data_IF_020821990130
#
_entry.id   IF_020821990130
#
_cell.length_a   1.000
_cell.length_b   1.000
_cell.length_c   1.000
_cell.angle_alpha   90.00
_cell.angle_beta   90.00
_cell.angle_gamma   90.00
#
_symmetry.space_group_name_H-M   'P 1'
#
loop_
_entity.id
_entity.type
_entity.pdbx_description
1 polymer ?
#
# COMPACT_ATOMS: atom_id res chain seq x y z
N UNK A 1 -0.14 5.52 15.24
CA UNK A 1 1.08 5.79 14.53
C UNK A 1 1.55 4.25 14.37
N UNK A 2 2.49 4.06 13.20
CA UNK A 2 2.79 3.20 12.57
C UNK A 2 3.92 1.94 13.68
N UNK A 3 3.29 1.09 13.91
CA UNK A 3 4.03 0.36 15.18
C UNK A 3 5.27 -0.89 14.44
N UNK A 4 4.74 -1.23 13.77
CA UNK A 4 5.76 -2.37 12.65
C UNK A 4 5.53 -2.39 11.24
N UNK A 5 6.50 -2.93 10.33
CA UNK A 5 7.26 -3.02 9.47
C UNK A 5 7.67 -4.76 8.96
N UNK A 6 6.82 -5.01 8.04
CA UNK A 6 7.56 -6.31 7.43
C UNK A 6 7.54 -6.02 5.70
N UNK A 7 8.88 -6.61 5.42
CA UNK A 7 8.98 -6.24 3.64
C UNK A 7 9.69 -7.60 3.80
N UNK A 8 8.95 -8.19 2.72
CA UNK A 8 9.15 -9.27 1.57
C UNK A 8 9.69 -8.82 0.00
N UNK A 9 10.77 -9.79 -0.51
CA UNK A 9 11.30 -10.16 -1.75
C UNK A 9 12.09 -8.26 -2.17
N UNK A 10 12.39 -7.76 -1.44
CA UNK A 10 13.24 -6.84 -1.97
C UNK A 10 14.63 -7.02 -1.52
N UNK A 11 15.53 -6.94 -2.85
CA UNK A 11 17.07 -6.83 -2.86
C UNK A 11 17.52 -8.30 -2.50
N UNK A 12 18.40 -7.70 -1.00
CA UNK A 12 18.58 -9.17 -0.17
C UNK A 12 18.13 -9.68 0.97
N UNK A 13 16.36 -9.13 0.94
CA UNK A 13 15.95 -8.89 1.85
C UNK A 13 14.80 -10.08 1.68
N UNK A 14 14.73 -11.64 1.49
CA UNK A 14 13.44 -12.45 1.16
C UNK A 14 12.47 -12.15 1.83
N UNK A 15 12.22 -12.52 3.57
CA UNK A 15 11.52 -11.85 4.61
C UNK A 15 12.33 -10.74 5.88
N UNK A 16 12.40 -9.88 6.06
CA UNK A 16 12.49 -9.17 7.11
C UNK A 16 11.69 -9.93 8.72
N UNK A 17 10.79 -10.61 8.46
CA UNK A 17 10.07 -10.87 9.90
C UNK A 17 9.39 -9.30 10.37
N UNK A 18 8.77 -9.54 11.25
CA UNK A 18 8.01 -8.24 11.99
C UNK A 18 8.89 -7.38 12.44
N UNK A 19 9.30 -6.38 12.29
CA UNK A 19 10.45 -4.89 12.62
C UNK A 19 9.63 -4.49 13.38
N UNK A 20 9.46 -4.33 14.49
CA UNK A 20 8.68 -3.33 15.50
C UNK A 20 9.07 -1.83 15.57
N UNK A 21 8.50 -0.55 15.41
CA UNK A 21 9.68 0.54 15.12
C UNK A 21 9.71 0.59 16.77
N UNK A 22 10.87 1.56 17.78
CA UNK A 22 11.27 2.15 18.44
C UNK A 22 11.87 3.45 17.99
N UNK A 23 11.70 4.30 19.39
CA UNK A 23 12.45 5.48 18.97
C UNK A 23 13.80 5.76 18.34
N UNK A 24 14.39 4.27 19.82
CA UNK A 24 16.13 4.18 18.79
C UNK A 24 15.95 2.64 18.34
N UNK A 25 17.01 2.47 16.74
CA UNK A 25 16.88 1.04 16.79
C UNK A 25 18.41 1.33 15.93
N UNK A 26 18.91 0.20 16.35
CA UNK A 26 20.36 -0.62 15.83
C UNK A 26 20.24 -1.59 15.28
N UNK A 27 20.65 -1.55 13.76
CA UNK A 27 20.33 -2.89 12.66
C UNK A 27 22.05 -3.31 12.79
N UNK A 28 21.75 -4.83 13.42
CA UNK A 28 23.54 -5.35 13.09
C UNK A 28 23.05 -6.49 12.25
N UNK A 29 24.30 -6.73 12.12
CA UNK A 29 24.50 -8.16 10.94
C UNK A 29 25.40 -7.87 10.30
N UNK A 30 26.07 -9.31 9.21
CA UNK A 30 26.65 -9.13 8.28
C UNK A 30 26.63 -8.49 7.22
N UNK A 31 27.65 -7.92 6.73
CA UNK A 31 27.50 -7.32 5.13
C UNK A 31 27.00 -8.37 4.33
N UNK A 32 26.13 -7.27 3.40
CA UNK A 32 24.71 -8.11 2.48
C UNK A 32 23.83 -8.38 2.94
N UNK A 33 23.51 -8.31 4.58
CA UNK A 33 22.25 -8.97 5.72
C UNK A 33 21.11 -8.52 4.79
N UNK A 34 21.11 -6.95 4.78
CA UNK A 34 19.67 -6.36 4.06
C UNK A 34 19.31 -4.90 5.15
N UNK A 35 20.39 -4.47 6.37
CA UNK A 35 20.70 -3.80 6.42
C UNK A 35 20.41 -2.12 6.04
N UNK A 36 20.88 -2.31 4.93
CA UNK A 36 20.65 -0.92 3.67
C UNK A 36 19.75 -0.93 3.02
N UNK A 37 19.10 -2.02 2.41
CA UNK A 37 18.17 -2.05 1.40
C UNK A 37 17.23 -1.78 2.65
N UNK A 38 16.91 -1.93 4.11
CA UNK A 38 15.67 -1.83 4.93
C UNK A 38 15.94 -0.46 5.04
N UNK A 39 16.92 0.17 5.67
CA UNK A 39 17.00 1.54 5.80
C UNK A 39 16.94 2.65 4.41
N UNK A 40 17.07 2.11 3.15
CA UNK A 40 16.71 2.86 2.04
C UNK A 40 14.83 2.68 1.62
N UNK A 41 14.62 1.19 1.70
CA UNK A 41 12.98 1.53 1.68
C UNK A 41 12.04 2.48 1.97
N UNK A 42 12.77 3.62 2.97
CA UNK A 42 12.04 4.59 3.77
C UNK A 42 12.27 6.33 2.85
N UNK A 43 13.34 6.14 2.21
CA UNK A 43 13.58 7.14 0.98
C UNK A 43 12.92 6.60 0.06
N UNK A 44 12.78 5.27 -0.50
CA UNK A 44 12.39 4.95 -1.93
C UNK A 44 10.98 5.62 -1.69
N UNK A 45 10.11 5.12 -0.46
CA UNK A 45 8.75 6.12 -0.70
C UNK A 45 8.75 7.37 -0.71
N UNK A 46 9.36 7.78 -0.29
CA UNK A 46 9.85 9.29 -0.33
C UNK A 46 10.04 9.62 -1.91
N UNK A 47 10.67 9.97 -2.37
CA UNK A 47 11.11 9.89 -3.84
C UNK A 47 9.90 9.59 -4.81
N UNK A 48 9.07 8.17 -4.80
CA UNK A 48 8.12 8.21 -5.06
C UNK A 48 6.98 9.37 -5.10
N UNK A 49 6.68 9.72 -3.41
CA UNK A 49 5.48 10.36 -3.82
C UNK A 49 6.16 11.73 -4.81
N UNK A 50 7.23 12.19 -4.17
CA UNK A 50 7.45 13.41 -5.25
C UNK A 50 7.25 13.70 -6.56
N UNK A 51 7.38 12.89 -7.26
CA UNK A 51 7.67 12.12 -8.55
C UNK A 51 6.01 12.13 -9.63
N UNK A 52 5.36 12.77 -10.32
CA UNK A 52 4.48 12.21 -11.18
C UNK A 52 4.42 11.08 -11.58
N UNK A 53 4.80 9.68 -11.59
CA UNK A 53 5.01 8.53 -12.20
C UNK A 53 3.98 8.03 -12.85
N UNK A 54 4.10 6.77 -14.05
CA UNK A 54 3.14 5.94 -14.72
C UNK A 54 2.89 4.67 -13.62
N UNK A 55 3.48 5.01 -12.71
CA UNK A 55 3.37 3.64 -11.35
C UNK A 55 3.57 3.90 -10.25
N UNK A 56 3.46 3.15 -9.22
CA UNK A 56 3.15 3.11 -7.69
C UNK A 56 5.07 3.57 -6.99
N UNK A 57 5.96 3.26 -7.60
CA UNK A 57 7.30 3.63 -7.11
C UNK A 57 8.14 3.67 -8.27
N UNK A 58 9.38 4.77 -8.09
CA UNK A 58 10.01 5.10 -8.63
C UNK A 58 11.19 4.28 -8.09
N UNK A 59 12.18 3.49 -8.58
CA UNK A 59 13.37 2.51 -7.90
C UNK A 59 14.51 3.18 -8.27
N UNK A 60 14.53 4.49 -8.89
CA UNK A 60 15.75 4.91 -9.16
C UNK A 60 15.64 6.93 -9.00
N UNK A 61 16.27 7.33 -7.92
CA UNK A 61 16.39 8.74 -8.27
C UNK A 61 18.11 9.17 -7.73
N UNK A 62 18.78 10.31 -8.28
CA UNK A 62 19.90 10.24 -8.11
C UNK A 62 20.31 10.92 -6.53
N UNK A 63 19.32 11.33 -6.17
CA UNK A 63 19.39 12.24 -4.87
C UNK A 63 18.91 11.37 -3.85
N UNK A 64 18.39 10.56 -3.74
CA UNK A 64 17.92 9.61 -2.75
C UNK A 64 18.52 8.21 -2.99
N UNK A 65 17.39 7.60 -3.58
CA UNK A 65 17.96 6.14 -3.73
C UNK A 65 18.06 4.74 -5.33
N UNK A 66 19.02 4.69 -5.59
CA UNK A 66 19.17 3.75 -6.61
C UNK A 66 19.00 2.36 -6.20
N UNK A 67 17.72 1.94 -6.67
CA UNK A 67 17.51 0.56 -6.97
C UNK A 67 17.35 -0.13 -8.06
N UNK A 68 17.81 0.68 -9.30
CA UNK A 68 17.42 0.23 -10.65
C UNK A 68 15.90 0.35 -11.03
N UNK A 69 15.30 -1.03 -11.36
CA UNK A 69 14.02 -1.59 -12.02
C UNK A 69 13.90 -1.76 -11.04
N UNK A 70 12.19 -3.01 -10.82
CA UNK A 70 11.56 -3.64 -10.38
C UNK A 70 12.18 -4.77 -10.39
N UNK A 71 13.10 -5.49 -11.63
CA UNK A 71 13.52 -6.97 -11.91
C UNK A 71 14.67 -6.65 -10.88
N UNK A 72 15.43 -5.67 -11.11
CA UNK A 72 16.88 -5.46 -10.01
C UNK A 72 16.98 -5.14 -8.29
N UNK A 73 15.55 -4.82 -8.38
CA UNK A 73 14.97 -4.38 -6.77
C UNK A 73 14.50 -5.94 -6.16
N UNK A 74 14.02 -6.80 -7.15
CA UNK A 74 13.26 -7.66 -6.47
C UNK A 74 14.08 -9.22 -6.33
N UNK A 75 14.04 -9.66 -4.93
CA UNK A 75 14.81 -10.56 -4.68
C UNK A 75 15.07 -11.70 -5.75
N UNK A 76 16.56 -12.36 -6.10
CA UNK A 76 16.50 -13.06 -6.83
C UNK A 76 16.30 -14.59 -6.55
N UNK A 77 15.83 -14.69 -5.19
CA UNK A 77 15.45 -16.01 -4.96
C UNK A 77 14.10 -16.15 -4.71
N UNK A 78 13.04 -15.22 -4.70
CA UNK A 78 12.10 -14.96 -4.64
C UNK A 78 11.16 -15.54 -5.51
N UNK A 79 10.04 -16.57 -5.73
CA UNK A 79 9.16 -17.33 -6.42
C UNK A 79 8.54 -16.01 -7.71
N UNK A 80 8.72 -16.69 -8.83
CA UNK A 80 7.87 -15.65 -9.84
C UNK A 80 6.58 -14.85 -9.43
N UNK A 81 5.59 -15.60 -8.85
CA UNK A 81 4.75 -15.41 -8.73
C UNK A 81 4.71 -14.46 -7.61
N UNK A 82 5.37 -14.10 -6.98
CA UNK A 82 5.11 -13.63 -5.78
C UNK A 82 5.87 -11.68 -5.84
N UNK A 83 5.59 -11.26 -5.44
CA UNK A 83 6.09 -9.63 -5.95
C UNK A 83 6.67 -9.22 -5.05
N UNK A 84 7.30 -8.11 -4.77
CA UNK A 84 7.75 -7.27 -3.34
C UNK A 84 6.39 -6.69 -2.32
N UNK A 85 6.40 -7.20 -1.75
CA UNK A 85 5.81 -6.69 -0.56
C UNK A 85 6.26 -5.84 0.67
N UNK A 86 5.45 -4.95 1.52
CA UNK A 86 5.34 -4.02 2.36
C UNK A 86 4.25 -4.11 3.14
N UNK A 87 4.22 -4.94 4.30
CA UNK A 87 3.26 -4.96 5.38
C UNK A 87 3.29 -3.82 6.62
N UNK A 88 2.51 -3.29 6.95
CA UNK A 88 2.28 -2.20 8.30
C UNK A 88 1.30 -2.43 9.34
N UNK A 89 1.93 -2.27 10.61
CA UNK A 89 0.73 -2.54 11.80
C UNK A 89 0.67 -1.06 12.53
N UNK A 90 -0.74 -0.77 12.54
CA UNK A 90 -0.65 0.51 13.02
C UNK A 90 -1.60 0.67 13.98
N UNK A 91 -1.35 1.46 15.47
CA UNK A 91 -2.36 1.86 16.08
C UNK A 91 -2.57 3.39 17.01
N UNK A 92 -3.83 3.80 17.46
CA UNK A 92 -4.07 4.86 17.62
C UNK A 92 -4.01 6.12 16.39
N UNK A 93 -4.65 5.78 15.65
CA UNK A 93 -5.03 6.81 14.73
C UNK A 93 -6.25 7.92 14.88
N UNK A 94 -6.11 7.93 16.36
CA UNK A 94 -7.87 8.24 17.31
C UNK A 94 -7.41 10.00 16.50
N UNK A 95 -6.33 10.67 15.79
CA UNK A 95 -6.60 12.24 16.21
C UNK A 95 -6.96 12.77 14.91
N UNK A 96 -7.54 11.97 13.97
CA UNK A 96 -7.95 12.36 12.51
C UNK A 96 -9.26 12.53 12.24
N UNK A 97 -10.00 11.32 12.47
CA UNK A 97 -11.43 11.08 12.92
C UNK A 97 -11.99 9.89 13.35
N UNK A 98 -13.15 9.88 14.56
CA UNK A 98 -13.46 9.26 15.38
C UNK A 98 -14.86 8.89 14.37
N UNK A 99 -14.91 9.34 13.07
CA UNK A 99 -16.12 8.69 12.18
C UNK A 99 -16.08 6.90 11.93
N UNK A 100 -16.76 6.76 11.62
CA UNK A 100 -17.51 4.77 11.75
C UNK A 100 -17.01 5.32 10.25
N UNK A 101 -16.57 4.28 9.48
CA UNK A 101 -16.78 3.78 8.17
C UNK A 101 -18.02 2.82 7.70
N UNK A 102 -18.83 3.25 6.64
CA UNK A 102 -19.70 2.10 7.12
C UNK A 102 -19.37 1.39 5.56
N UNK A 103 -19.50 0.36 5.28
CA UNK A 103 -19.46 0.04 4.28
C UNK A 103 -20.73 -0.76 3.93
N UNK A 104 -21.69 -0.67 2.95
CA UNK A 104 -23.07 -1.21 2.74
C UNK A 104 -22.37 -2.19 1.12
N UNK A 105 -22.86 -3.32 1.25
CA UNK A 105 -23.26 -4.32 0.22
C UNK A 105 -24.28 -4.66 0.30
N UNK A 106 -25.36 -4.68 -0.68
CA UNK A 106 -26.77 -5.31 -0.69
C UNK A 106 -27.67 -4.69 0.72
N UNK A 107 -27.56 -6.07 1.17
CA UNK A 107 -28.32 -6.21 2.78
C UNK A 107 -27.50 -5.56 3.70
N UNK A 108 -26.14 -6.03 3.82
CA UNK A 108 -24.87 -6.05 4.56
C UNK A 108 -24.70 -4.50 4.99
N UNK A 109 -24.26 -4.02 6.15
CA UNK A 109 -23.61 -2.66 6.34
C UNK A 109 -22.56 -3.39 7.32
N UNK A 110 -21.25 -2.72 6.76
CA UNK A 110 -20.08 -3.59 7.55
C UNK A 110 -19.55 -1.60 8.65
N UNK A 111 -19.59 -1.91 9.53
CA UNK A 111 -19.22 -0.44 10.37
C UNK A 111 -17.50 -0.87 10.95
N UNK A 112 -16.39 0.04 10.78
CA UNK A 112 -15.09 -0.36 11.65
C UNK A 112 -14.87 1.38 12.19
N UNK A 113 -13.76 1.37 12.61
CA UNK A 113 -12.94 2.51 13.49
C UNK A 113 -11.80 1.58 13.03
N UNK A 114 -10.69 2.90 12.17
CA UNK A 114 -9.48 2.66 11.82
C UNK A 114 -8.75 3.15 13.43
N UNK A 115 -8.96 2.60 14.18
CA UNK A 115 -8.18 2.92 15.58
C UNK A 115 -6.85 2.12 15.83
N UNK A 116 -6.85 0.91 15.20
CA UNK A 116 -5.96 -0.42 15.12
C UNK A 116 -5.79 -1.11 13.97
N UNK A 117 -4.88 -1.57 13.43
CA UNK A 117 -5.21 -3.19 12.19
C UNK A 117 -3.45 -3.11 11.01
N UNK A 118 -3.96 -3.52 10.49
CA UNK A 118 -2.72 -3.88 9.48
C UNK A 118 -3.29 -2.97 8.27
N UNK A 119 -1.99 -2.65 7.11
CA UNK A 119 -2.26 -2.52 5.74
C UNK A 119 -1.19 -3.14 5.24
N UNK A 120 -1.28 -3.38 4.03
CA UNK A 120 -0.06 -3.99 2.80
C UNK A 120 -0.46 -3.92 1.87
N UNK A 121 0.61 -3.65 0.68
CA UNK A 121 0.57 -3.80 -0.79
C UNK A 121 1.87 -4.58 -1.35
N UNK A 122 1.31 -5.27 -2.63
CA UNK A 122 2.51 -5.84 -3.38
C UNK A 122 2.51 -5.21 -4.74
N UNK A 123 3.77 -5.48 -5.08
CA UNK A 123 4.11 -5.01 -6.39
C UNK A 123 4.70 -5.48 -7.27
N UNK A 124 4.12 -5.74 -8.31
CA UNK A 124 4.32 -6.61 -9.71
C UNK A 124 5.29 -5.69 -10.91
N UNK A 125 5.76 -5.85 -11.57
CA UNK A 125 6.58 -5.39 -12.89
C UNK A 125 6.16 -6.12 -13.93
N UNK A 126 5.91 -5.52 -15.07
CA UNK A 126 5.67 -6.18 -16.47
C UNK A 126 6.46 -5.17 -17.32
N UNK A 127 5.91 -5.17 -18.48
CA UNK A 127 7.14 -4.31 -19.66
C UNK A 127 6.97 -3.21 -19.39
N UNK A 128 6.02 -2.69 -19.14
CA UNK A 128 5.48 -1.64 -18.82
C UNK A 128 5.89 -0.53 -17.77
N UNK A 129 6.38 -1.52 -16.54
CA UNK A 129 6.84 -1.31 -15.06
C UNK A 129 6.53 -1.75 -14.23
N UNK A 130 6.59 -0.58 -13.22
CA UNK A 130 5.87 -1.69 -12.02
C UNK A 130 4.24 -1.41 -11.70
N UNK A 131 3.93 -2.07 -11.16
CA UNK A 131 2.09 -2.24 -10.82
C UNK A 131 1.63 -2.38 -9.16
N UNK A 132 0.87 -1.89 -8.62
CA UNK A 132 0.46 -2.92 -7.22
C UNK A 132 -0.48 -3.65 -7.65
N UNK A 133 -0.29 -5.37 -7.46
CA UNK A 133 -1.07 -6.29 -7.55
C UNK A 133 -1.88 -6.31 -6.71
N UNK A 134 -1.83 -5.97 -4.99
CA UNK A 134 -2.39 -6.41 -4.42
C UNK A 134 -2.65 -5.37 -3.22
N UNK A 135 -3.85 -5.20 -2.44
CA UNK A 135 -3.95 -4.57 -1.55
C UNK A 135 -4.55 -4.93 -0.46
N UNK A 136 -4.45 -4.83 0.89
CA UNK A 136 -5.39 -5.81 1.75
C UNK A 136 -4.99 -4.41 2.90
N UNK A 137 -5.97 -4.28 3.59
CA UNK A 137 -6.80 -3.59 4.71
C UNK A 137 -7.21 -4.13 5.59
N UNK A 138 -6.98 -4.54 6.98
CA UNK A 138 -7.40 -4.83 8.19
C UNK A 138 -7.62 -4.47 9.13
N UNK A 139 -9.02 -4.15 9.67
CA UNK A 139 -9.17 -3.35 10.86
C UNK A 139 -9.89 -4.31 12.12
N UNK A 140 -10.29 -3.91 12.87
CA UNK A 140 -10.55 -4.65 14.00
C UNK A 140 -11.44 -5.62 13.42
N UNK A 141 -12.83 -4.99 12.92
CA UNK A 141 -14.41 -5.57 12.41
C UNK A 141 -14.24 -6.02 10.22
N UNK A 142 -13.34 -5.22 9.86
CA UNK A 142 -13.43 -5.27 8.39
C UNK A 142 -11.94 -5.62 8.13
N UNK A 143 -12.38 -6.83 7.02
CA UNK A 143 -10.98 -7.13 6.45
C UNK A 143 -11.12 -6.80 5.07
N UNK A 144 -10.36 -5.82 4.12
CA UNK A 144 -10.59 -4.83 2.66
C UNK A 144 -9.64 -6.52 1.78
N UNK A 145 -9.77 -6.04 0.91
CA UNK A 145 -8.77 -6.66 -0.31
C UNK A 145 -9.10 -6.42 -1.53
N UNK A 146 -7.70 -6.29 -2.00
CA UNK A 146 -8.05 -5.56 -3.54
C UNK A 146 -7.10 -6.35 -4.37
N UNK A 147 -7.15 -7.09 -5.38
CA UNK A 147 -5.79 -7.60 -6.22
C UNK A 147 -6.50 -7.86 -7.91
N UNK A 148 -5.36 -7.74 -8.48
CA UNK A 148 -5.32 -7.95 -9.87
C UNK A 148 -4.14 -8.51 -10.01
N UNK A 149 -4.69 -9.28 -11.41
CA UNK A 149 -3.52 -10.70 -11.85
C UNK A 149 -2.51 -9.57 -12.90
N UNK A 150 -3.21 -8.57 -13.65
CA UNK A 150 -2.06 -7.77 -14.81
C UNK A 150 -2.57 -6.58 -14.38
N UNK A 151 -2.13 -5.43 -14.32
CA UNK A 151 -2.27 -4.41 -14.78
C UNK A 151 -3.11 -4.04 -15.51
N UNK A 152 -4.06 -4.53 -16.25
CA UNK A 152 -5.17 -4.31 -16.95
C UNK A 152 -6.43 -4.77 -16.98
N UNK A 153 -6.20 -5.37 -15.51
CA UNK A 153 -7.38 -6.45 -15.42
C UNK A 153 -8.41 -5.62 -14.71
N UNK A 154 -9.44 -6.38 -14.25
CA UNK A 154 -10.18 -5.67 -13.59
C UNK A 154 -9.50 -6.08 -12.07
N UNK A 155 -10.51 -5.32 -11.41
CA UNK A 155 -10.33 -5.27 -10.03
C UNK A 155 -10.77 -5.84 -8.78
N UNK A 156 -10.67 -7.05 -8.62
CA UNK A 156 -11.08 -8.32 -7.66
C UNK A 156 -11.19 -7.49 -6.12
N UNK A 157 -12.44 -7.90 -5.47
CA UNK A 157 -12.98 -7.19 -4.29
C UNK A 157 -12.78 -8.24 -3.69
N UNK A 158 -12.68 -7.94 -2.03
CA UNK A 158 -12.59 -8.96 -1.00
C UNK A 158 -13.19 -8.36 -0.24
N UNK A 159 -14.31 -8.73 1.03
CA UNK A 159 -14.56 -8.19 2.32
C UNK A 159 -15.06 -9.23 3.17
N UNK A 160 -14.30 -9.49 4.06
CA UNK A 160 -14.36 -10.30 5.39
C UNK A 160 -14.28 -11.93 4.90
N UNK A 161 -13.51 -12.18 3.92
CA UNK A 161 -13.22 -13.39 2.82
C UNK A 161 -13.85 -12.90 1.60
N UNK A 162 -15.31 -12.95 1.42
CA UNK A 162 -16.02 -12.86 0.17
C UNK A 162 -16.02 -11.55 -0.87
N UNK A 163 -15.73 -12.85 -2.14
CA UNK A 163 -15.43 -11.58 -3.29
C UNK A 163 -16.54 -11.12 -3.61
N UNK A 164 -15.78 -10.53 -4.28
CA UNK A 164 -17.05 -9.38 -5.36
C UNK A 164 -16.18 -9.11 -6.20
N UNK A 165 -17.78 -9.05 -7.56
CA UNK A 165 -17.32 -8.77 -8.74
C UNK A 165 -17.99 -7.22 -8.50
N UNK A 166 -17.62 -6.38 -9.30
CA UNK A 166 -18.08 -5.14 -9.58
C UNK A 166 -18.32 -5.17 -11.25
N UNK A 167 -19.59 -4.73 -11.00
CA UNK A 167 -20.53 -5.08 -12.68
C UNK A 167 -19.76 -3.93 -13.50
N UNK A 168 -18.58 -2.75 -13.14
CA UNK A 168 -18.09 -2.36 -14.12
C UNK A 168 -16.19 -2.64 -14.03
N UNK A 169 -15.90 -2.78 -15.27
CA UNK A 169 -13.97 -2.06 -15.09
C UNK A 169 -13.59 -1.04 -14.35
N UNK A 170 -13.00 -2.42 -12.96
CA UNK A 170 -12.37 -1.09 -11.79
C UNK A 170 -11.02 -1.11 -12.79
N UNK A 171 -10.27 -0.01 -12.11
CA UNK A 171 -8.31 0.04 -12.41
C UNK A 171 -7.89 0.94 -11.75
N UNK A 172 -6.52 0.54 -11.38
CA UNK A 172 -5.82 1.55 -10.84
C UNK A 172 -5.33 2.38 -11.30
N UNK A 173 -5.43 4.11 -10.92
CA UNK A 173 -5.01 5.19 -11.22
C UNK A 173 -4.11 5.86 -10.53
N UNK A 174 -2.61 5.79 -10.97
CA UNK A 174 -1.97 6.69 -10.43
C UNK A 174 -1.71 8.22 -10.71
N UNK A 175 -2.03 8.67 -11.49
CA UNK A 175 -2.68 9.99 -11.62
C UNK A 175 -3.13 10.44 -10.83
N UNK A 176 -3.68 10.22 -9.68
CA UNK A 176 -4.42 10.42 -8.37
C UNK A 176 -4.39 9.88 -7.51
N UNK A 177 -2.99 8.88 -7.32
CA UNK A 177 -2.27 8.78 -6.06
C UNK A 177 -2.50 9.52 -4.96
N UNK A 178 -2.72 8.73 -3.79
CA UNK A 178 -2.25 9.39 -2.57
C UNK A 178 -0.93 8.59 -1.81
N UNK A 179 0.07 9.63 -2.38
CA UNK A 179 0.93 8.97 -2.09
C UNK A 179 1.53 7.95 -2.77
N UNK A 180 2.28 6.74 -2.67
CA UNK A 180 2.33 5.77 -3.25
C UNK A 180 0.51 4.84 -4.11
N UNK A 181 -0.39 4.98 -3.14
CA UNK A 181 -0.93 4.13 -3.66
C UNK A 181 -2.50 4.75 -4.49
N UNK A 182 -2.70 3.90 -5.70
CA UNK A 182 -3.30 4.44 -6.47
C UNK A 182 -4.94 4.76 -6.18
N UNK A 183 -5.24 5.93 -6.63
CA UNK A 183 -7.34 5.43 -6.74
C UNK A 183 -7.47 4.59 -7.42
N UNK A 184 -8.76 4.59 -6.96
CA UNK A 184 -9.62 3.12 -8.02
C UNK A 184 -10.40 4.67 -9.24
N UNK A 185 -10.67 3.85 -10.39
CA UNK A 185 -11.12 4.62 -11.09
C UNK A 185 -12.11 3.82 -12.19
N UNK A 186 -12.96 4.00 -13.32
CA UNK A 186 -13.89 3.32 -14.13
C UNK A 186 -13.98 3.99 -15.37
N UNK A 187 -13.65 2.74 -16.07
CA UNK A 187 -14.16 3.81 -17.65
C UNK A 187 -15.18 4.07 -18.17
N UNK A 188 -16.02 4.88 -17.53
CA UNK A 188 -17.39 5.19 -17.76
C UNK A 188 -17.47 6.49 -17.96
N UNK A 189 -17.21 6.98 -19.20
CA UNK A 189 -17.59 8.61 -19.23
C UNK A 189 -18.34 9.17 -18.93
N UNK A 190 -19.18 9.16 -17.73
CA UNK A 190 -20.66 9.38 -17.23
C UNK A 190 -20.41 11.14 -16.54
N UNK A 191 -20.89 11.95 -17.28
CA UNK A 191 -21.28 13.22 -16.96
C UNK A 191 -22.00 13.19 -15.06
N UNK A 192 -22.00 12.14 -14.69
CA UNK A 192 -22.86 12.06 -13.80
C UNK A 192 -21.44 11.42 -12.32
N UNK A 193 -21.52 12.48 -11.47
CA UNK A 193 -20.55 12.44 -10.53
C UNK A 193 -20.96 11.13 -9.44
N UNK A 194 -22.02 10.30 -9.36
CA UNK A 194 -22.38 9.66 -8.65
C UNK A 194 -22.89 8.48 -8.56
N UNK A 195 -21.76 7.72 -9.87
CA UNK A 195 -21.48 6.20 -10.45
C UNK A 195 -20.39 5.92 -10.06
N UNK A 196 -19.67 5.97 -9.00
CA UNK A 196 -18.47 5.26 -8.67
C UNK A 196 -19.13 4.12 -7.47
N UNK A 197 -18.28 3.39 -8.02
CA UNK A 197 -19.14 1.83 -7.45
C UNK A 197 -18.85 2.33 -6.07
N UNK A 198 -19.70 1.64 -4.96
CA UNK A 198 -19.76 2.22 -3.27
C UNK A 198 -18.05 1.55 -2.90
N UNK A 199 -17.39 0.87 -3.90
CA UNK A 199 -16.35 0.00 -3.13
C UNK A 199 -14.68 1.06 -3.67
N UNK A 200 -15.19 1.77 -4.29
CA UNK A 200 -13.96 2.22 -4.57
C UNK A 200 -14.07 4.05 -4.05
N UNK A 201 -15.56 4.01 -3.45
CA UNK A 201 -15.55 5.49 -2.71
C UNK A 201 -14.89 4.69 -1.25
N UNK A 202 -15.08 3.97 -1.23
CA UNK A 202 -14.71 3.34 0.57
C UNK A 202 -13.29 3.26 0.39
N UNK A 203 -12.89 2.36 -0.65
CA UNK A 203 -11.17 2.46 -0.95
C UNK A 203 -10.45 4.08 -0.98
N UNK A 204 -10.74 4.48 -1.69
CA UNK A 204 -10.48 6.23 -1.73
C UNK A 204 -10.72 7.03 -0.61
N UNK A 205 -11.90 6.24 0.69
CA UNK A 205 -11.42 7.29 1.73
C UNK A 205 -10.65 6.63 2.94
N UNK A 206 -10.51 5.35 2.73
CA UNK A 206 -9.96 4.82 3.85
C UNK A 206 -8.20 4.65 3.32
N UNK A 207 -7.72 4.84 2.52
CA UNK A 207 -6.51 5.01 1.53
C UNK A 207 -5.94 6.53 2.49
N UNK A 208 -7.08 7.67 1.73
CA UNK A 208 -6.82 9.02 2.20
C UNK A 208 -6.25 9.18 3.78
N UNK A 209 -7.41 8.21 4.62
CA UNK A 209 -7.21 8.40 6.25
C UNK A 209 -5.48 7.56 6.72
N UNK A 210 -5.48 6.32 5.82
CA UNK A 210 -4.17 5.82 6.28
C UNK A 210 -2.99 6.60 5.55
N UNK A 211 -2.96 7.29 4.50
CA UNK A 211 -1.66 8.44 4.10
C UNK A 211 -1.76 9.54 4.80
N UNK A 212 -2.70 10.22 5.33
CA UNK A 212 -2.96 11.47 6.24
C UNK A 212 -2.06 10.99 7.23
N UNK A 213 -2.01 9.62 7.88
CA UNK A 213 -1.28 9.95 9.06
C UNK A 213 -0.09 10.54 9.36
N UNK A 214 0.48 11.58 10.06
CA UNK A 214 1.96 12.23 9.47
C UNK A 214 3.35 11.05 10.72
N UNK A 215 3.77 10.52 9.85
CA UNK A 215 5.46 10.14 10.37
C UNK A 215 5.18 11.23 11.54
N UNK A 216 5.08 11.03 12.87
CA UNK A 216 5.22 11.76 13.95
C UNK A 216 6.60 11.47 14.40
N UNK A 217 7.67 12.51 13.25
CA UNK A 217 8.40 13.47 14.14
C UNK A 217 8.13 13.71 15.34
N UNK A 218 8.26 13.06 16.16
CA UNK A 218 8.39 14.11 17.62
C UNK A 218 8.76 15.26 17.89
N UNK A 219 8.36 16.58 18.14
CA UNK A 219 9.48 17.25 18.20
C UNK A 219 10.71 16.69 19.39
N UNK A 220 11.50 17.21 18.83
CA UNK A 220 13.06 16.77 19.26
C UNK A 220 12.97 18.07 20.30
N UNK A 221 12.63 17.97 21.39
CA UNK A 221 13.07 19.06 22.54
C UNK A 221 14.51 18.56 22.63
N UNK A 222 15.18 19.64 22.10
CA UNK A 222 16.93 20.37 22.93
C UNK A 222 16.74 20.41 24.32
#
# INVERSE_FOLDING_TARGET
MIENIRIRNLRSIHDSGIIEFKPIMILLGANSSGKSTFLRSFPLFTQSVDKKLRGPISWFDSAYVDFGDYKTAKNRYADEKEGISFEYTYSDLVSIDRRRFYVRHGNYVYSTELKEGSFSFELKGDSKGTFISKISIHTVNVSFGLSVNDRNDNINFVINGISFKSPEKLFFNYNTAFGILPSIASNKSSNSDNDVSGYSLIYNRLIGILISVPLKSGPVKY
#
